data_IF_853221877984
#
_entry.id   IF_853221877984
#
_cell.length_a   1.000
_cell.length_b   1.000
_cell.length_c   1.000
_cell.angle_alpha   90.00
_cell.angle_beta   90.00
_cell.angle_gamma   90.00
#
_symmetry.space_group_name_H-M   'P 1'
#
loop_
_entity.id
_entity.type
_entity.pdbx_description
1 polymer ?
#
# COMPACT_ATOMS: atom_id res chain seq x y z
N UNK A 1 6.18 -22.02 -25.93
CA UNK A 1 6.58 -20.39 -26.01
C UNK A 1 7.75 -21.05 -24.29
N UNK A 2 8.59 -20.14 -23.67
CA UNK A 2 9.94 -20.92 -22.94
C UNK A 2 9.43 -19.74 -21.69
N UNK A 3 8.69 -20.41 -20.94
CA UNK A 3 8.94 -20.09 -19.35
C UNK A 3 9.54 -19.20 -18.86
N UNK A 4 8.96 -17.71 -18.38
CA UNK A 4 10.44 -16.89 -17.97
C UNK A 4 10.76 -17.38 -16.82
N UNK A 5 11.90 -17.03 -16.19
CA UNK A 5 12.68 -17.29 -15.33
C UNK A 5 12.32 -16.17 -13.96
N UNK A 6 12.33 -16.85 -13.04
CA UNK A 6 11.86 -15.69 -11.44
C UNK A 6 12.18 -15.47 -10.75
N UNK A 7 13.42 -14.43 -10.33
CA UNK A 7 14.06 -14.09 -9.05
C UNK A 7 13.62 -13.28 -7.96
N UNK A 8 13.13 -14.07 -7.14
CA UNK A 8 12.71 -13.83 -5.81
C UNK A 8 13.75 -12.48 -5.08
N UNK A 9 13.46 -11.71 -4.44
CA UNK A 9 14.47 -11.04 -4.08
C UNK A 9 14.11 -11.19 -2.20
N UNK A 10 14.84 -11.56 -1.08
CA UNK A 10 15.07 -11.53 0.22
C UNK A 10 14.75 -10.51 1.16
N UNK A 11 15.82 -9.15 0.01
CA UNK A 11 15.88 -7.76 0.83
C UNK A 11 15.48 -6.96 -0.35
N UNK A 12 14.87 -5.96 0.80
CA UNK A 12 14.69 -4.28 -0.10
C UNK A 12 15.86 -3.40 0.48
N UNK A 13 16.44 -2.11 -0.17
CA UNK A 13 17.06 -1.43 0.03
C UNK A 13 15.82 -0.31 1.38
N UNK A 14 14.84 -0.34 1.05
CA UNK A 14 13.98 0.26 2.05
C UNK A 14 14.16 0.09 3.50
N UNK A 15 14.16 0.84 4.52
CA UNK A 15 14.45 1.19 5.65
C UNK A 15 13.41 -0.59 6.31
N UNK A 16 14.03 -0.93 7.00
CA UNK A 16 12.56 -1.91 7.31
C UNK A 16 11.87 -2.61 6.87
N UNK A 17 11.69 -2.80 5.77
CA UNK A 17 11.17 -3.84 5.15
C UNK A 17 11.40 -5.05 5.18
N UNK A 18 11.01 -5.68 5.46
CA UNK A 18 10.85 -7.43 6.05
C UNK A 18 10.07 -8.10 5.36
N UNK A 19 9.13 -7.81 4.74
CA UNK A 19 8.35 -8.81 3.95
C UNK A 19 9.02 -9.17 2.89
N UNK A 20 8.65 -10.68 2.95
CA UNK A 20 9.15 -11.73 1.48
C UNK A 20 7.94 -11.46 0.53
N UNK A 21 8.23 -11.46 -0.63
CA UNK A 21 6.96 -11.66 -1.35
C UNK A 21 6.55 -13.27 -1.60
N UNK A 22 7.02 -14.57 -1.12
CA UNK A 22 7.04 -16.09 -1.04
C UNK A 22 6.99 -16.34 0.00
N UNK A 23 6.17 -16.87 0.95
CA UNK A 23 6.65 -17.52 2.09
C UNK A 23 7.14 -18.90 2.14
N UNK A 24 8.49 -19.17 2.80
CA UNK A 24 8.94 -20.28 2.60
C UNK A 24 8.24 -21.71 2.93
N UNK A 25 7.08 -21.50 3.35
CA UNK A 25 6.07 -23.14 3.52
C UNK A 25 4.92 -23.25 2.32
N UNK A 26 5.00 -21.91 1.42
CA UNK A 26 4.14 -21.71 0.48
C UNK A 26 4.80 -22.79 -1.13
N UNK A 27 6.06 -22.62 -0.66
CA UNK A 27 6.70 -23.29 -1.92
C UNK A 27 6.38 -24.44 -2.87
N UNK A 28 6.18 -25.42 -1.31
CA UNK A 28 5.38 -26.90 -1.95
C UNK A 28 3.66 -27.06 -2.45
N UNK A 29 3.23 -25.76 -2.51
CA UNK A 29 2.10 -25.13 -3.46
C UNK A 29 2.50 -24.66 -4.93
N UNK A 30 3.43 -24.39 -5.06
CA UNK A 30 3.61 -23.80 -6.39
C UNK A 30 3.71 -25.44 -7.46
N UNK A 31 2.99 -25.58 -8.70
CA UNK A 31 3.53 -26.33 -9.75
C UNK A 31 5.07 -26.51 -9.84
N UNK A 32 5.25 -27.77 -10.08
CA UNK A 32 6.92 -27.94 -10.30
C UNK A 32 7.59 -27.44 -11.11
N UNK A 33 6.87 -27.84 -12.47
CA UNK A 33 7.35 -26.82 -13.55
C UNK A 33 7.73 -25.31 -13.04
N UNK A 34 6.51 -24.81 -12.52
CA UNK A 34 7.21 -23.39 -12.03
C UNK A 34 8.23 -23.15 -11.55
N UNK A 35 8.26 -24.10 -10.46
CA UNK A 35 9.47 -23.93 -9.34
C UNK A 35 10.94 -24.03 -9.55
N UNK A 36 10.96 -24.69 -10.59
CA UNK A 36 12.08 -25.03 -11.91
C UNK A 36 12.72 -23.84 -12.51
N UNK A 37 11.82 -22.78 -12.31
CA UNK A 37 12.20 -21.71 -13.11
C UNK A 37 12.39 -20.11 -12.04
N UNK A 38 12.26 -21.09 -10.46
CA UNK A 38 12.24 -19.78 -9.58
C UNK A 38 13.40 -20.01 -9.04
N UNK A 39 14.18 -19.04 -8.72
CA UNK A 39 15.37 -18.60 -8.21
C UNK A 39 15.28 -17.79 -7.00
N UNK A 40 15.82 -17.88 -5.88
CA UNK A 40 15.60 -17.27 -4.74
C UNK A 40 17.24 -16.38 -4.23
N UNK A 41 16.63 -15.17 -3.91
CA UNK A 41 17.78 -14.53 -3.22
C UNK A 41 18.93 -15.31 -2.12
N UNK A 42 20.26 -15.49 -1.99
CA UNK A 42 21.08 -16.21 -0.94
C UNK A 42 20.21 -15.82 0.83
N UNK A 43 19.93 -16.37 1.42
CA UNK A 43 19.52 -16.13 2.94
C UNK A 43 17.78 -15.91 2.59
N UNK A 44 17.33 -16.20 1.72
CA UNK A 44 15.41 -15.82 1.70
C UNK A 44 15.22 -16.56 2.75
N UNK A 45 15.57 -17.64 3.09
CA UNK A 45 14.69 -18.24 4.49
C UNK A 45 15.21 -18.14 5.98
N UNK A 46 16.55 -17.31 5.66
CA UNK A 46 16.98 -17.39 7.57
C UNK A 46 15.91 -16.32 8.41
N UNK A 47 14.87 -15.47 8.00
CA UNK A 47 14.40 -15.01 9.58
C UNK A 47 13.00 -16.17 9.77
N UNK A 48 13.08 -17.20 8.89
CA UNK A 48 12.02 -18.44 9.17
C UNK A 48 13.22 -19.49 9.87
N UNK A 49 14.05 -19.32 10.03
CA UNK A 49 14.83 -20.45 10.07
C UNK A 49 15.51 -21.77 9.20
N UNK A 50 14.87 -21.37 8.06
CA UNK A 50 14.99 -21.95 6.59
C UNK A 50 16.25 -22.14 5.75
N UNK A 51 17.10 -22.90 5.59
CA UNK A 51 18.78 -22.80 5.07
C UNK A 51 18.13 -22.55 3.23
N UNK A 52 19.13 -22.10 3.06
CA UNK A 52 18.96 -22.09 1.08
C UNK A 52 19.23 -23.45 1.06
N UNK A 53 20.18 -24.28 1.49
CA UNK A 53 19.75 -25.77 0.94
C UNK A 53 18.39 -26.65 0.98
N UNK A 54 18.00 -26.12 2.63
CA UNK A 54 16.41 -26.87 2.47
C UNK A 54 15.89 -26.21 1.77
N UNK A 55 15.69 -25.14 0.87
CA UNK A 55 14.77 -24.37 -0.04
C UNK A 55 15.53 -24.92 -1.28
N UNK A 56 16.57 -25.30 -1.45
CA UNK A 56 17.02 -26.35 -3.21
C UNK A 56 16.22 -27.71 -3.52
N UNK A 57 15.15 -27.89 -2.59
CA UNK A 57 14.51 -28.66 -2.72
C UNK A 57 13.16 -28.45 -3.53
N UNK A 58 12.66 -27.04 -3.36
CA UNK A 58 11.62 -26.09 -3.70
C UNK A 58 12.06 -25.47 -5.04
N UNK A 59 12.94 -25.11 -5.56
CA UNK A 59 12.82 -24.06 -6.63
C UNK A 59 14.26 -24.45 -7.09
N UNK A 60 14.45 -23.78 -8.18
CA UNK A 60 16.21 -23.85 -8.95
C UNK A 60 16.93 -23.86 -8.87
N UNK A 61 17.12 -23.09 -6.91
CA UNK A 61 18.19 -22.46 -6.57
C UNK A 61 18.58 -21.76 -5.99
N UNK A 62 19.67 -21.31 -5.25
CA UNK A 62 19.40 -19.51 -4.88
C UNK A 62 20.93 -19.28 -5.29
N UNK A 63 20.95 -17.79 -5.38
CA UNK A 63 21.43 -16.82 -5.91
C UNK A 63 21.71 -15.62 -5.37
N UNK A 64 23.06 -14.71 -5.80
CA UNK A 64 23.13 -13.67 -5.43
C UNK A 64 22.17 -12.74 -5.77
N UNK A 65 22.07 -11.69 -5.64
CA UNK A 65 21.39 -10.18 -5.91
C UNK A 65 22.07 -10.35 -7.12
N UNK A 66 23.10 -9.65 -7.36
CA UNK A 66 23.69 -9.49 -8.70
C UNK A 66 23.54 -10.58 -9.92
N UNK A 67 23.39 -12.07 -9.53
CA UNK A 67 23.16 -13.24 -10.35
C UNK A 67 21.90 -13.08 -10.63
N UNK A 68 20.89 -12.98 -9.78
CA UNK A 68 19.03 -12.87 -10.03
C UNK A 68 18.61 -11.74 -11.38
N UNK A 69 19.69 -10.16 -10.66
CA UNK A 69 19.19 -9.41 -11.67
C UNK A 69 20.23 -9.53 -13.26
N UNK A 70 21.35 -10.33 -13.26
CA UNK A 70 21.71 -10.92 -14.42
C UNK A 70 21.02 -12.06 -15.37
N UNK A 71 20.97 -12.62 -14.66
CA UNK A 71 20.32 -14.02 -15.10
C UNK A 71 18.55 -14.24 -15.23
N UNK A 72 17.84 -13.55 -14.41
CA UNK A 72 16.26 -13.78 -14.50
C UNK A 72 15.20 -12.97 -15.33
N UNK A 73 14.43 -13.31 -16.08
CA UNK A 73 13.68 -12.76 -17.06
C UNK A 73 12.55 -11.50 -15.65
N UNK A 74 12.28 -12.01 -14.86
CA UNK A 74 11.49 -10.93 -13.96
C UNK A 74 12.07 -11.19 -12.67
N UNK A 75 12.02 -9.73 -12.27
CA UNK A 75 12.50 -9.25 -10.40
C UNK A 75 11.04 -9.51 -10.04
N UNK A 76 11.15 -10.12 -8.93
CA UNK A 76 9.76 -9.79 -7.60
C UNK A 76 10.20 -9.85 -6.61
N UNK A 77 10.30 -8.64 -6.07
CA UNK A 77 10.79 -7.36 -5.15
C UNK A 77 9.50 -6.74 -4.24
N UNK A 78 9.12 -7.13 -3.51
CA UNK A 78 7.77 -6.21 -2.79
C UNK A 78 7.32 -4.62 -2.76
N UNK A 79 9.10 -4.22 -2.38
CA UNK A 79 9.43 -2.97 -1.89
C UNK A 79 10.39 -2.28 -2.84
N UNK A 80 10.43 -2.15 -4.15
CA UNK A 80 11.65 -1.59 -5.10
C UNK A 80 12.01 0.05 -4.14
N UNK A 81 13.17 0.70 -4.26
CA UNK A 81 13.63 1.82 -4.46
C UNK A 81 14.16 1.84 -5.48
N UNK A 82 14.74 3.41 -6.22
CA UNK A 82 14.81 4.05 -7.22
C UNK A 82 15.88 3.29 -7.48
N UNK A 83 17.63 3.00 -6.54
CA UNK A 83 18.63 1.92 -6.34
C UNK A 83 18.50 0.14 -6.70
N UNK A 84 17.33 -0.11 -6.51
CA UNK A 84 16.84 -1.02 -7.15
C UNK A 84 16.49 -1.04 -8.34
N UNK A 85 16.14 -0.14 -8.68
CA UNK A 85 15.16 -0.46 -10.19
C UNK A 85 16.54 0.05 -11.27
N UNK A 86 17.49 0.84 -10.53
CA UNK A 86 18.68 1.44 -11.00
C UNK A 86 20.15 -0.29 -11.61
N UNK A 87 20.15 -0.72 -10.56
CA UNK A 87 20.52 -1.69 -11.90
C UNK A 87 20.16 -2.75 -12.10
N UNK A 88 18.96 -2.58 -12.34
CA UNK A 88 17.90 -3.74 -13.40
C UNK A 88 18.66 -4.00 -14.81
N UNK A 89 18.26 -4.93 -15.76
CA UNK A 89 18.73 -4.78 -16.78
C UNK A 89 17.73 -4.50 -17.62
N UNK A 90 18.49 -3.41 -19.06
CA UNK A 90 17.20 -3.10 -19.46
C UNK A 90 16.40 -4.22 -20.54
N UNK A 91 14.89 -3.59 -20.45
CA UNK A 91 14.13 -4.61 -21.04
C UNK A 91 13.65 -6.00 -19.91
N UNK A 92 14.06 -6.17 -18.59
CA UNK A 92 14.02 -6.53 -17.71
C UNK A 92 12.48 -6.26 -17.01
N UNK A 93 11.57 -7.33 -16.44
CA UNK A 93 10.27 -6.83 -15.71
C UNK A 93 10.75 -6.96 -14.31
N UNK A 94 10.00 -6.12 -13.85
CA UNK A 94 9.54 -5.72 -11.98
C UNK A 94 8.06 -6.03 -11.67
N UNK A 95 8.16 -7.18 -11.25
CA UNK A 95 6.91 -7.15 -10.00
C UNK A 95 6.71 -6.94 -8.66
N UNK A 96 6.30 -5.76 -8.64
CA UNK A 96 6.21 -5.33 -6.78
C UNK A 96 5.49 -4.00 -6.59
N UNK A 97 5.94 -3.24 -5.63
CA UNK A 97 5.22 -2.10 -5.62
C UNK A 97 6.34 -0.71 -6.13
N UNK A 98 6.30 -0.15 -7.42
CA UNK A 98 7.20 0.75 -7.61
C UNK A 98 6.39 1.90 -7.25
N UNK A 99 5.28 2.51 -7.24
CA UNK A 99 4.33 3.30 -7.13
C UNK A 99 5.01 4.61 -7.55
N UNK A 100 4.94 4.49 -9.67
CA UNK A 100 5.03 4.86 -10.65
C UNK A 100 4.48 6.44 -10.19
N UNK A 101 3.25 6.41 -10.05
CA UNK A 101 2.55 7.93 -10.21
C UNK A 101 3.85 8.58 -9.45
N UNK A 102 4.04 8.60 -8.21
CA UNK A 102 4.30 9.10 -7.19
C UNK A 102 6.07 9.71 -7.40
N UNK A 103 6.72 8.44 -7.51
CA UNK A 103 7.96 8.54 -8.01
C UNK A 103 8.23 8.72 -9.19
N UNK A 104 8.84 10.10 -9.73
CA UNK A 104 8.96 10.70 -10.88
C UNK A 104 10.79 9.92 -11.01
N UNK A 105 11.41 10.05 -10.59
CA UNK A 105 13.05 9.71 -10.44
C UNK A 105 12.83 8.10 -11.05
N UNK A 106 12.07 7.18 -10.36
CA UNK A 106 11.69 5.78 -10.12
C UNK A 106 11.07 5.65 -11.65
N UNK A 107 10.22 6.04 -11.99
CA UNK A 107 9.57 6.39 -13.50
C UNK A 107 10.45 6.64 -14.58
N UNK A 108 11.29 7.55 -14.45
CA UNK A 108 12.00 8.36 -15.47
C UNK A 108 13.69 7.00 -15.54
N UNK A 109 14.01 6.22 -14.63
CA UNK A 109 14.85 5.38 -14.63
C UNK A 109 14.14 4.04 -15.65
N UNK A 110 12.89 3.82 -14.92
CA UNK A 110 11.92 2.53 -15.76
C UNK A 110 11.64 2.94 -17.08
N UNK A 111 11.61 3.92 -18.22
CA UNK A 111 10.91 4.52 -19.13
C UNK A 111 12.52 4.36 -19.88
N UNK A 112 13.77 5.36 -19.15
CA UNK A 112 15.07 4.90 -19.86
C UNK A 112 15.83 3.73 -20.01
N UNK A 113 15.09 2.66 -19.26
CA UNK A 113 15.68 1.54 -19.06
C UNK A 113 14.88 0.34 -19.87
N UNK A 114 13.70 0.86 -20.45
CA UNK A 114 12.66 0.21 -20.95
C UNK A 114 12.33 -0.92 -20.29
N UNK A 115 12.23 -0.50 -19.47
CA UNK A 115 11.60 -1.86 -18.33
C UNK A 115 10.03 -2.44 -18.30
N UNK A 116 9.64 -3.33 -17.76
CA UNK A 116 8.43 -3.50 -17.81
C UNK A 116 8.14 -3.90 -16.26
N UNK A 117 7.16 -3.07 -15.91
CA UNK A 117 6.51 -2.06 -14.19
C UNK A 117 5.11 -3.35 -14.20
N UNK A 118 5.17 -4.61 -13.37
CA UNK A 118 3.91 -4.68 -12.91
C UNK A 118 3.30 -4.45 -11.89
N UNK A 119 2.59 -3.50 -11.39
CA UNK A 119 2.37 -2.99 -9.88
C UNK A 119 1.40 -3.29 -9.13
N UNK A 120 1.80 -3.74 -7.75
CA UNK A 120 1.08 -4.32 -7.16
C UNK A 120 -0.03 -3.83 -6.67
N UNK A 121 -0.01 -2.37 -6.36
CA UNK A 121 -1.15 -1.29 -6.36
C UNK A 121 -2.08 -1.50 -7.43
N UNK A 122 -1.56 -2.25 -8.55
CA UNK A 122 -2.95 -1.74 -9.64
C UNK A 122 -3.27 -3.10 -9.95
N UNK A 123 -3.17 -4.30 -9.33
CA UNK A 123 -3.59 -5.60 -9.30
C UNK A 123 -4.72 -5.71 -8.24
N UNK A 124 -5.89 -6.09 -9.47
CA UNK A 124 -7.30 -5.49 -8.72
C UNK A 124 -7.94 -7.07 -9.75
N UNK A 125 -8.80 -7.35 -8.87
CA UNK A 125 -9.82 -8.47 -9.07
C UNK A 125 -11.21 -7.71 -9.70
N UNK A 126 -11.71 -7.88 -11.47
CA UNK A 126 -12.40 -7.69 -11.97
C UNK A 126 -13.56 -8.78 -11.83
N UNK A 127 -15.05 -8.06 -11.86
CA UNK A 127 -16.24 -8.97 -12.51
C UNK A 127 -16.30 -8.74 -13.75
N UNK A 128 -16.86 -9.81 -14.35
CA UNK A 128 -17.43 -10.46 -15.95
C UNK A 128 -17.46 -8.61 -16.29
N UNK A 129 -18.47 -7.99 -15.94
CA UNK A 129 -18.82 -6.23 -16.54
C UNK A 129 -17.36 -5.42 -16.76
N UNK A 130 -16.45 -5.58 -16.23
CA UNK A 130 -15.03 -5.15 -16.04
C UNK A 130 -14.93 -4.03 -14.73
N UNK A 131 -15.80 -4.11 -13.77
CA UNK A 131 -15.31 -3.18 -13.16
C UNK A 131 -14.93 -3.47 -11.73
N UNK A 132 -14.56 -2.95 -11.15
CA UNK A 132 -13.83 -3.24 -9.80
C UNK A 132 -14.48 -4.49 -8.62
N UNK A 133 -13.85 -5.30 -8.34
CA UNK A 133 -14.25 -6.11 -7.41
C UNK A 133 -13.74 -5.73 -5.81
N UNK A 134 -12.39 -6.29 -6.22
CA UNK A 134 -11.55 -6.47 -4.93
C UNK A 134 -9.60 -5.93 -5.48
N UNK A 135 -8.93 -5.18 -4.61
CA UNK A 135 -7.52 -5.39 -4.27
C UNK A 135 -6.74 -6.86 -4.38
N UNK A 136 -6.40 -7.48 -4.60
CA UNK A 136 -5.42 -8.50 -4.92
C UNK A 136 -4.91 -8.72 -3.15
N UNK A 137 -4.16 -7.40 -3.00
CA UNK A 137 -3.55 -7.16 -1.69
C UNK A 137 -4.50 -6.61 -0.41
N UNK A 138 -5.57 -7.10 -0.60
CA UNK A 138 -6.79 -6.64 0.65
C UNK A 138 -6.05 -7.13 2.09
N UNK A 139 -5.47 -8.07 2.11
CA UNK A 139 -5.43 -8.27 3.38
C UNK A 139 -4.14 -7.90 4.22
N UNK A 140 -3.14 -7.52 2.96
CA UNK A 140 -2.06 -6.65 3.48
C UNK A 140 -2.33 -5.44 3.68
N UNK A 141 -3.79 -4.85 2.91
CA UNK A 141 -4.19 -3.38 3.19
C UNK A 141 -4.70 -3.52 4.69
N UNK A 142 -5.33 -4.52 4.89
CA UNK A 142 -6.12 -4.58 6.53
C UNK A 142 -5.17 -4.61 7.37
N UNK A 143 -3.69 -5.03 7.37
CA UNK A 143 -2.53 -5.39 8.14
C UNK A 143 -2.12 -3.77 8.13
N UNK A 144 -2.07 -3.09 6.80
CA UNK A 144 -1.30 -2.14 7.09
C UNK A 144 -2.30 -1.02 7.91
N UNK A 145 -3.69 -0.39 7.87
CA UNK A 145 -4.67 -0.26 8.59
C UNK A 145 -4.17 -0.72 10.51
N UNK A 146 -4.37 -1.61 10.65
CA UNK A 146 -3.96 -2.69 11.71
C UNK A 146 -2.88 -2.33 13.10
N UNK A 147 -1.66 -2.43 11.50
CA UNK A 147 -0.23 -1.94 12.36
C UNK A 147 -0.13 -0.39 12.35
N UNK A 148 -0.22 0.38 11.42
CA UNK A 148 -0.38 2.01 12.20
C UNK A 148 -0.89 2.05 13.13
N UNK A 149 -2.40 2.19 13.55
CA UNK A 149 -2.86 1.93 14.82
C UNK A 149 -2.38 1.38 15.91
N UNK A 150 -1.71 -0.15 15.86
CA UNK A 150 -0.97 -0.78 16.98
C UNK A 150 0.23 0.01 17.14
N UNK A 151 0.90 0.20 16.16
CA UNK A 151 2.78 1.19 16.47
C UNK A 151 2.41 2.68 17.29
N UNK A 152 1.41 3.72 16.19
CA UNK A 152 0.74 4.32 16.88
C UNK A 152 0.85 4.79 17.83
N UNK A 153 -0.22 3.61 18.67
CA UNK A 153 -0.73 3.77 20.05
C UNK A 153 0.25 3.00 21.20
N UNK A 154 1.25 2.80 20.34
CA UNK A 154 2.72 2.04 21.17
C UNK A 154 3.46 3.68 21.54
N UNK A 155 3.25 3.82 20.63
CA UNK A 155 4.36 5.30 20.51
C UNK A 155 3.66 6.32 21.61
N UNK A 156 2.12 6.68 21.46
CA UNK A 156 1.96 7.33 22.23
C UNK A 156 1.08 7.08 23.66
N UNK A 157 1.93 5.55 24.05
CA UNK A 157 1.64 5.03 25.40
C UNK A 157 0.58 5.26 25.97
N UNK A 158 -0.54 5.03 24.78
CA UNK A 158 -1.91 4.73 25.27
C UNK A 158 -3.01 3.42 24.71
N UNK A 159 -3.46 3.05 25.55
CA UNK A 159 -4.79 1.90 24.94
C UNK A 159 -6.06 2.34 25.61
N UNK A 160 -6.92 1.92 25.34
CA UNK A 160 -8.38 1.76 25.89
C UNK A 160 -8.86 1.32 26.83
N UNK A 161 -8.22 0.29 27.57
CA UNK A 161 -8.09 -0.80 28.84
C UNK A 161 -7.73 -0.13 29.59
N UNK A 162 -7.12 0.76 29.71
CA UNK A 162 -6.52 1.44 30.92
C UNK A 162 -6.41 2.99 30.30
N UNK A 163 -6.48 3.85 31.80
CA UNK A 163 -6.67 4.93 31.81
C UNK A 163 -8.02 6.18 31.68
N UNK A 164 -8.04 7.39 30.97
CA UNK A 164 -9.30 7.17 30.74
C UNK A 164 -9.88 6.73 29.25
N UNK A 165 -11.09 6.88 29.18
CA UNK A 165 -11.88 6.41 28.37
C UNK A 165 -11.43 7.23 27.06
N UNK A 166 -11.14 6.64 25.55
CA UNK A 166 -10.97 7.05 23.85
C UNK A 166 -12.00 7.28 23.21
N UNK A 167 -12.13 7.59 22.33
CA UNK A 167 -13.19 8.22 21.27
C UNK A 167 -12.25 8.43 20.19
N UNK A 168 -12.38 7.70 18.87
CA UNK A 168 -11.29 7.45 17.87
C UNK A 168 -13.23 7.36 16.61
N UNK A 169 -11.82 8.18 15.72
CA UNK A 169 -12.83 8.41 14.21
C UNK A 169 -11.80 7.82 12.75
N UNK A 170 -12.48 6.82 12.38
CA UNK A 170 -11.75 6.66 10.92
C UNK A 170 -12.30 6.69 10.22
N UNK A 171 -11.69 7.13 9.25
CA UNK A 171 -11.66 8.17 7.93
C UNK A 171 -11.77 6.96 6.57
N UNK A 172 -13.00 6.15 6.22
CA UNK A 172 -12.68 5.44 4.89
C UNK A 172 -13.40 4.05 5.40
N UNK A 173 -13.87 3.20 4.34
CA UNK A 173 -14.76 1.87 4.75
C UNK A 173 -13.26 0.98 4.00
N UNK A 174 -12.76 0.92 3.62
CA UNK A 174 -12.20 -0.08 3.21
C UNK A 174 -11.13 -0.84 3.70
N UNK A 175 -10.17 -1.79 3.20
CA UNK A 175 -9.94 -3.18 3.86
C UNK A 175 -8.59 -2.20 4.75
N UNK A 176 -8.15 -1.09 4.88
CA UNK A 176 -7.12 -0.44 6.07
C UNK A 176 -8.05 0.06 6.66
N UNK A 177 -9.17 0.53 6.41
CA UNK A 177 -10.28 1.18 7.50
C UNK A 177 -10.50 -0.35 8.44
N UNK A 178 -10.90 -1.22 8.09
CA UNK A 178 -11.37 -2.59 8.72
C UNK A 178 -10.33 -2.82 9.81
N UNK A 179 -9.23 -2.84 8.99
CA UNK A 179 -7.90 -3.35 9.88
C UNK A 179 -7.49 -2.39 10.96
N UNK A 180 -7.84 -1.06 10.77
CA UNK A 180 -7.83 0.01 11.67
C UNK A 180 -8.59 -0.35 12.82
N UNK A 181 -9.97 -0.06 12.56
CA UNK A 181 -11.20 -0.94 13.61
C UNK A 181 -10.91 -1.57 14.30
N UNK A 182 -10.30 -2.71 13.72
CA UNK A 182 -10.44 -4.44 14.68
C UNK A 182 -8.87 -3.94 15.34
N UNK A 183 -7.78 -3.32 15.38
CA UNK A 183 -6.49 -2.59 16.02
C UNK A 183 -6.82 -2.07 17.47
N UNK A 184 -8.06 -1.03 16.72
CA UNK A 184 -8.50 -0.51 18.02
C UNK A 184 -9.35 -0.57 18.89
N UNK A 185 -10.19 -1.66 18.47
CA UNK A 185 -11.18 -2.69 19.29
C UNK A 185 -9.91 -3.93 19.95
N UNK A 186 -9.15 -4.62 19.49
CA UNK A 186 -8.08 -4.85 20.37
C UNK A 186 -7.15 -4.44 21.47
N UNK A 187 -7.15 -2.82 21.20
CA UNK A 187 -6.58 -2.23 22.45
C UNK A 187 -7.66 -1.97 22.93
N UNK A 188 -8.80 -2.27 23.29
CA UNK A 188 -9.82 -1.50 24.14
C UNK A 188 -10.29 -0.59 23.83
N UNK A 189 -10.11 0.24 22.43
CA UNK A 189 -10.85 1.88 22.62
C UNK A 189 -12.39 1.10 21.90
N UNK A 190 -13.10 1.18 22.53
CA UNK A 190 -15.00 1.15 22.15
C UNK A 190 -15.58 1.73 21.61
N UNK A 191 -15.10 3.25 21.36
CA UNK A 191 -15.99 4.27 20.92
C UNK A 191 -15.25 4.63 19.92
N UNK A 192 -15.88 3.99 18.81
CA UNK A 192 -15.27 4.02 17.17
C UNK A 192 -16.41 4.55 16.36
N UNK A 193 -15.95 5.92 15.90
CA UNK A 193 -16.67 6.36 14.72
C UNK A 193 -16.31 6.10 13.06
N UNK A 194 -16.94 5.66 12.11
CA UNK A 194 -16.20 4.99 10.91
C UNK A 194 -16.74 6.41 10.00
N UNK A 195 -15.97 6.88 8.52
CA UNK A 195 -16.50 8.14 8.09
C UNK A 195 -16.69 7.52 6.62
N UNK A 196 -17.66 7.50 5.84
CA UNK A 196 -17.96 7.13 4.52
C UNK A 196 -18.16 7.59 3.75
N UNK A 197 -17.81 8.04 2.31
CA UNK A 197 -18.25 8.40 1.48
C UNK A 197 -19.46 7.54 0.60
N UNK A 198 -19.42 6.36 0.93
CA UNK A 198 -20.86 5.79 0.79
C UNK A 198 -21.88 5.97 1.36
N UNK A 199 -23.60 5.63 0.92
CA UNK A 199 -24.35 5.80 2.21
C UNK A 199 -24.43 4.47 2.52
N UNK A 200 -24.79 4.78 3.50
CA UNK A 200 -24.69 3.64 4.93
C UNK A 200 -25.47 2.70 4.73
N UNK A 201 -26.73 2.42 3.65
CA UNK A 201 -27.10 1.36 2.96
C UNK A 201 -26.82 0.84 1.97
N UNK A 202 -25.67 1.38 1.83
CA UNK A 202 -24.64 0.72 0.89
C UNK A 202 -23.63 -0.10 1.03
N UNK A 203 -23.22 -0.24 2.27
CA UNK A 203 -22.48 -0.82 2.65
C UNK A 203 -22.32 -2.22 2.92
N UNK A 204 -22.22 -3.12 2.18
CA UNK A 204 -22.58 -4.71 2.05
C UNK A 204 -22.33 -5.46 3.28
N UNK A 205 -20.98 -4.86 4.09
CA UNK A 205 -20.86 -5.59 4.97
C UNK A 205 -20.34 -4.47 6.50
N UNK A 206 -21.23 -4.38 7.08
CA UNK A 206 -20.64 -3.34 8.48
C UNK A 206 -20.01 -3.98 9.16
N UNK A 207 -18.57 -2.71 9.39
CA UNK A 207 -18.36 -3.11 10.60
C UNK A 207 -18.28 -3.09 12.47
N UNK A 208 -18.30 -4.06 12.57
CA UNK A 208 -18.70 -4.51 14.14
C UNK A 208 -18.27 -3.37 15.06
N UNK A 209 -18.84 -3.11 16.04
CA UNK A 209 -18.24 -2.16 17.23
C UNK A 209 -18.09 -0.80 16.66
N UNK A 210 -18.70 -0.47 15.68
CA UNK A 210 -18.30 1.11 15.33
C UNK A 210 -19.25 1.51 14.16
N UNK A 211 -19.79 3.06 14.49
CA UNK A 211 -20.84 3.90 14.57
C UNK A 211 -20.39 4.42 12.67
N UNK A 212 -21.27 4.26 11.91
CA UNK A 212 -21.06 4.58 10.75
C UNK A 212 -21.65 5.86 10.26
N UNK A 213 -20.98 6.91 9.64
CA UNK A 213 -21.98 8.21 9.08
C UNK A 213 -20.98 8.44 8.03
N UNK A 214 -21.94 8.90 7.34
CA UNK A 214 -22.07 9.25 6.18
C UNK A 214 -21.64 10.56 6.20
N UNK A 215 -19.96 10.89 5.03
CA UNK A 215 -19.46 12.31 4.48
C UNK A 215 -19.77 12.71 3.14
N UNK A 216 -20.06 13.98 3.09
CA UNK A 216 -19.62 14.27 1.79
C UNK A 216 -18.89 15.78 1.77
N UNK A 217 -18.09 15.27 0.68
CA UNK A 217 -17.04 16.49 -0.39
C UNK A 217 -17.94 17.60 -1.00
N UNK A 218 -18.30 19.05 -0.67
CA UNK A 218 -18.86 20.03 -1.47
C UNK A 218 -18.02 20.32 -2.68
N UNK A 219 -17.55 19.54 -3.83
CA UNK A 219 -16.71 19.93 -5.04
C UNK A 219 -16.91 21.17 -5.58
N UNK A 220 -17.44 21.94 -5.46
CA UNK A 220 -17.83 23.36 -5.71
C UNK A 220 -17.24 24.47 -5.07
N UNK A 221 -17.12 23.51 -3.54
CA UNK A 221 -15.94 24.41 -2.72
C UNK A 221 -14.95 23.89 -2.47
N UNK A 222 -13.68 24.17 -2.44
CA UNK A 222 -12.66 23.82 -2.47
C UNK A 222 -12.70 23.46 -0.87
N UNK A 223 -12.09 22.24 -0.03
CA UNK A 223 -11.81 22.42 1.22
C UNK A 223 -13.52 21.92 2.38
N UNK A 224 -14.49 22.22 1.86
CA UNK A 224 -15.46 22.06 2.56
C UNK A 224 -16.30 20.87 2.69
N UNK A 225 -15.74 19.64 3.48
CA UNK A 225 -16.73 18.90 3.91
C UNK A 225 -17.54 18.61 4.85
N UNK A 226 -18.62 17.73 5.55
CA UNK A 226 -19.48 17.81 6.07
C UNK A 226 -19.65 15.90 6.78
N UNK A 227 -20.03 15.88 7.91
CA UNK A 227 -20.61 14.44 8.20
C UNK A 227 -22.09 14.96 9.19
N UNK A 228 -22.84 14.19 8.10
CA UNK A 228 -24.32 13.92 8.08
C UNK A 228 -24.42 12.92 9.64
N UNK A 229 -24.95 13.84 10.31
CA UNK A 229 -25.37 13.52 11.99
C UNK A 229 -26.54 13.20 12.15
N UNK A 230 -26.99 13.05 13.03
CA UNK A 230 -28.91 12.56 13.74
C UNK A 230 -29.37 14.54 13.95
N UNK A 231 -28.12 15.12 14.09
CA UNK A 231 -28.25 16.57 14.43
C UNK A 231 -28.17 17.57 13.13
N UNK A 232 -28.19 17.17 11.78
CA UNK A 232 -27.72 17.72 10.73
C UNK A 232 -26.26 17.34 10.09
N UNK A 233 -26.16 18.17 9.39
CA UNK A 233 -24.76 18.54 8.81
C UNK A 233 -23.59 19.17 9.12
N UNK A 234 -22.57 18.87 9.84
CA UNK A 234 -21.56 19.34 11.05
C UNK A 234 -20.10 19.48 10.24
N UNK A 235 -19.65 20.21 10.09
CA UNK A 235 -18.31 20.66 9.24
C UNK A 235 -17.19 19.59 9.70
N UNK A 236 -16.08 18.88 8.91
CA UNK A 236 -15.60 17.49 9.09
C UNK A 236 -14.38 17.79 9.77
N UNK A 237 -13.33 19.23 9.79
CA UNK A 237 -12.96 19.51 10.52
C UNK A 237 -13.24 19.10 12.52
N UNK A 238 -14.07 20.11 12.70
CA UNK A 238 -14.56 19.96 13.61
C UNK A 238 -14.77 19.03 14.11
N UNK A 239 -15.59 18.02 13.81
CA UNK A 239 -15.93 16.53 14.12
C UNK A 239 -15.51 15.44 14.08
N UNK A 240 -14.23 15.79 13.46
CA UNK A 240 -12.60 14.98 13.61
C UNK A 240 -11.74 15.65 15.33
N UNK A 241 -11.98 16.81 15.37
CA UNK A 241 -11.50 17.20 16.63
C UNK A 241 -12.22 16.81 17.93
N UNK A 242 -13.02 16.37 17.61
CA UNK A 242 -13.79 16.20 19.07
C UNK A 242 -13.47 14.24 19.30
N UNK A 243 -12.26 13.73 18.87
CA UNK A 243 -11.60 12.82 18.52
C UNK A 243 -10.36 12.22 19.28
N UNK A 244 -10.20 11.35 20.34
CA UNK A 244 -8.76 11.40 20.43
C UNK A 244 -7.55 10.71 19.33
N UNK A 245 -8.13 9.82 18.20
CA UNK A 245 -7.71 9.41 18.07
C UNK A 245 -8.27 9.34 16.61
N UNK A 246 -7.48 9.86 15.45
CA UNK A 246 -8.15 10.12 14.23
C UNK A 246 -7.01 9.65 13.03
N UNK A 247 -8.05 8.66 12.53
CA UNK A 247 -7.32 7.37 11.65
C UNK A 247 -7.26 7.65 9.68
N UNK A 248 -6.55 7.96 9.01
CA UNK A 248 -7.04 7.92 7.69
C UNK A 248 -6.43 6.85 7.02
N UNK A 249 -7.56 6.43 6.07
CA UNK A 249 -7.58 5.36 5.42
C UNK A 249 -7.87 5.45 4.15
N UNK A 250 -8.08 6.55 3.58
CA UNK A 250 -8.78 7.02 2.49
C UNK A 250 -7.74 6.84 1.15
N UNK A 251 -7.74 5.85 0.35
CA UNK A 251 -6.70 6.29 -0.64
C UNK A 251 -7.26 7.11 -1.72
N UNK A 252 -6.22 8.50 -1.79
CA UNK A 252 -6.50 9.93 -2.45
C UNK A 252 -6.52 9.20 -4.03
N UNK A 253 -7.57 10.33 -4.77
CA UNK A 253 -7.62 10.91 -5.71
C UNK A 253 -6.23 12.26 -6.37
N UNK A 254 -4.99 11.96 -6.72
CA UNK A 254 -4.04 12.19 -7.13
C UNK A 254 -4.20 13.99 -8.01
N UNK A 255 -5.25 13.67 -8.99
CA UNK A 255 -5.79 14.58 -9.47
C UNK A 255 -6.42 15.63 -8.93
N UNK A 256 -7.35 15.23 -7.55
CA UNK A 256 -7.89 15.94 -6.68
C UNK A 256 -8.29 15.27 -4.95
N UNK A 257 -7.81 15.93 -4.86
CA UNK A 257 -7.34 15.47 -3.38
C UNK A 257 -8.53 16.10 -2.44
N UNK A 258 -9.03 15.20 -1.36
CA UNK A 258 -9.47 15.45 -0.40
C UNK A 258 -8.70 16.08 0.86
N UNK A 259 -9.31 17.44 1.49
CA UNK A 259 -8.46 17.88 2.50
C UNK A 259 -9.82 17.59 3.39
N UNK A 260 -8.64 17.04 5.00
CA UNK A 260 -10.00 17.04 5.95
C UNK A 260 -9.60 17.93 6.89
N UNK A 261 -8.19 18.30 7.14
CA UNK A 261 -7.66 19.58 7.85
C UNK A 261 -6.63 20.43 7.44
N UNK A 262 -6.68 21.56 7.95
CA UNK A 262 -5.84 22.43 7.30
C UNK A 262 -4.95 23.03 9.03
N UNK A 263 -3.73 23.24 8.84
CA UNK A 263 -3.33 24.08 9.74
C UNK A 263 -3.94 24.80 10.64
N UNK A 264 -5.81 25.82 9.67
CA UNK A 264 -6.01 26.80 10.79
C UNK A 264 -6.58 25.89 11.75
N UNK A 265 -7.15 24.59 10.96
CA UNK A 265 -8.16 23.73 11.88
C UNK A 265 -7.68 23.42 13.52
N UNK A 266 -6.55 23.43 13.65
CA UNK A 266 -5.81 22.69 14.48
C UNK A 266 -6.13 23.31 15.59
N UNK A 267 -6.08 24.50 15.74
CA UNK A 267 -6.35 25.36 17.35
C UNK A 267 -7.73 24.36 17.62
N UNK A 268 -8.62 23.92 17.14
CA UNK A 268 -9.79 23.15 17.11
C UNK A 268 -9.50 21.59 18.18
N UNK A 269 -8.13 21.22 17.90
CA UNK A 269 -7.53 19.86 18.27
C UNK A 269 -7.41 20.09 19.95
N UNK A 270 -7.68 19.05 20.56
CA UNK A 270 -7.48 18.86 21.80
C UNK A 270 -6.16 18.55 22.03
N UNK A 271 -5.09 19.31 22.43
CA UNK A 271 -4.06 18.82 22.98
C UNK A 271 -3.69 17.48 23.44
N UNK A 272 -2.61 16.78 22.69
CA UNK A 272 -2.43 15.08 22.72
C UNK A 272 -3.27 14.20 21.98
N UNK A 273 -4.15 14.70 21.08
CA UNK A 273 -4.53 13.91 19.92
C UNK A 273 -3.55 12.97 19.08
N UNK A 274 -3.55 11.77 18.70
CA UNK A 274 -3.45 11.20 18.42
C UNK A 274 -3.95 11.25 16.16
N UNK A 275 -3.02 11.37 15.50
CA UNK A 275 -3.73 11.54 14.02
C UNK A 275 -3.08 10.59 13.55
N UNK A 276 -3.39 9.47 13.11
CA UNK A 276 -2.48 8.04 12.10
C UNK A 276 -3.03 8.10 10.76
N UNK A 277 -2.11 8.16 9.74
CA UNK A 277 -2.14 8.83 8.65
C UNK A 277 -1.84 7.48 7.73
N UNK A 278 -3.02 6.44 7.25
CA UNK A 278 -2.42 5.12 6.42
C UNK A 278 -1.80 5.29 4.98
N UNK A 279 -2.28 6.30 4.82
CA UNK A 279 -2.37 6.54 3.43
C UNK A 279 -1.59 7.74 3.21
N UNK A 280 -0.40 8.69 3.90
CA UNK A 280 0.52 9.07 4.24
C UNK A 280 0.86 9.69 2.93
N UNK A 281 0.19 9.86 2.19
CA UNK A 281 0.18 11.03 0.66
C UNK A 281 0.46 12.29 1.04
N UNK A 282 1.55 12.73 0.08
CA UNK A 282 2.11 13.98 0.65
C UNK A 282 1.13 15.41 0.36
N UNK A 283 1.01 16.13 1.29
CA UNK A 283 -0.11 17.13 1.51
C UNK A 283 -1.72 16.41 0.84
N UNK A 284 -1.85 15.03 1.23
CA UNK A 284 -3.45 14.78 1.12
C UNK A 284 -3.93 14.43 2.45
N UNK A 285 -4.98 14.53 2.64
CA UNK A 285 -5.92 14.50 3.75
C UNK A 285 -5.43 15.47 4.76
N UNK A 286 -4.45 15.85 4.83
CA UNK A 286 -3.99 17.30 5.67
C UNK A 286 -2.85 17.73 5.16
N UNK A 287 -3.09 19.09 5.84
CA UNK A 287 -1.84 20.37 4.70
C UNK A 287 -0.28 19.90 5.24
N UNK A 288 -0.04 19.36 6.38
CA UNK A 288 0.76 19.07 6.90
C UNK A 288 1.64 17.31 6.46
N UNK A 289 0.36 16.56 5.74
CA UNK A 289 0.53 15.53 5.67
C UNK A 289 1.69 15.47 4.34
N UNK A 290 2.95 13.99 5.06
CA UNK A 290 4.25 13.72 4.78
C UNK A 290 4.39 12.31 5.14
N UNK A 291 5.07 11.26 4.24
CA UNK A 291 5.47 10.03 5.35
C UNK A 291 6.40 10.34 6.31
N UNK A 292 6.75 9.71 7.05
CA UNK A 292 7.56 9.25 7.80
C UNK A 292 8.04 7.54 7.73
N UNK A 293 9.21 7.26 8.80
CA UNK A 293 9.86 5.86 8.90
C UNK A 293 9.55 5.61 10.23
N UNK A 294 9.94 3.97 10.19
CA UNK A 294 10.33 3.56 11.50
C UNK A 294 11.34 4.12 11.96
N UNK A 295 12.44 4.69 11.81
CA UNK A 295 13.31 4.95 12.61
C UNK A 295 12.59 7.00 13.37
N UNK A 296 11.96 7.67 12.55
CA UNK A 296 11.56 8.73 12.69
C UNK A 296 9.94 8.61 12.46
N UNK A 297 8.87 7.74 13.34
CA UNK A 297 7.77 7.07 13.22
C UNK A 297 6.81 8.81 13.10
N UNK A 298 7.02 9.87 13.69
CA UNK A 298 6.17 10.48 13.95
C UNK A 298 6.68 11.58 14.52
N UNK A 299 5.91 12.81 14.41
CA UNK A 299 6.27 14.05 14.50
C UNK A 299 5.01 15.44 15.36
N UNK A 300 5.23 16.25 15.79
CA UNK A 300 4.46 16.85 16.65
C UNK A 300 3.34 18.45 15.17
N UNK A 301 2.50 18.20 15.48
CA UNK A 301 1.87 20.02 15.22
C UNK A 301 1.10 20.19 15.69
N UNK A 302 0.65 21.57 15.47
CA UNK A 302 0.05 22.72 16.35
C UNK A 302 0.75 22.12 17.99
N UNK A 303 -0.72 22.23 18.62
CA UNK A 303 -0.28 22.08 20.28
C UNK A 303 -0.78 20.90 20.96
N UNK A 304 0.70 20.20 20.81
CA UNK A 304 1.09 19.09 20.69
C UNK A 304 -0.31 17.74 20.32
N UNK A 305 -0.34 17.35 19.19
CA UNK A 305 -1.21 16.78 18.09
C UNK A 305 0.04 16.08 17.59
N UNK A 306 -0.07 14.20 18.03
CA UNK A 306 1.05 13.76 17.07
C UNK A 306 0.81 12.92 15.87
N UNK A 307 1.32 13.24 15.16
CA UNK A 307 1.04 12.56 13.47
C UNK A 307 2.01 11.33 13.57
N UNK A 308 1.45 10.58 13.06
CA UNK A 308 2.25 9.21 12.02
C UNK A 308 1.68 9.00 11.20
N UNK A 309 2.81 8.64 10.09
CA UNK A 309 2.77 8.41 8.82
C UNK A 309 3.76 7.41 8.36
N UNK A 310 3.87 6.39 8.76
CA UNK A 310 4.75 5.41 8.28
C UNK A 310 4.47 4.32 7.03
N UNK A 311 5.24 4.63 6.42
CA UNK A 311 4.21 4.53 4.91
C UNK A 311 4.34 2.66 4.15
N UNK A 312 5.18 2.37 4.86
CA UNK A 312 5.01 0.59 4.41
C UNK A 312 4.89 -0.25 5.91
N UNK A 313 3.93 0.06 6.64
CA UNK A 313 3.85 -0.18 8.24
C UNK A 313 3.11 -1.79 7.98
N UNK A 314 2.95 -2.46 7.36
CA UNK A 314 2.72 -3.73 7.39
C UNK A 314 3.88 -4.70 7.52
N UNK A 315 5.07 -3.92 7.30
CA UNK A 315 6.63 -4.55 7.92
C UNK A 315 6.65 -4.39 9.47
N UNK A 316 6.21 -4.06 9.87
CA UNK A 316 6.07 -4.05 11.66
C UNK A 316 5.72 -5.61 11.89
N UNK A 317 4.28 -5.78 11.38
CA UNK A 317 3.66 -7.45 11.57
C UNK A 317 4.21 -8.29 9.77
N UNK A 318 5.73 -8.29 9.83
CA UNK A 318 6.13 -8.95 8.55
C UNK A 318 5.95 -10.13 8.47
N UNK A 319 6.14 -11.10 8.94
CA UNK A 319 5.46 -12.09 9.43
C UNK A 319 4.46 -12.56 8.49
N UNK A 320 3.07 -12.38 9.40
CA UNK A 320 1.64 -11.91 8.70
C UNK A 320 1.52 -11.21 7.70
N UNK A 321 2.18 -10.41 7.18
CA UNK A 321 1.79 -9.87 6.02
C UNK A 321 2.60 -10.67 4.91
N UNK A 322 3.91 -10.99 5.14
CA UNK A 322 4.57 -12.28 4.00
C UNK A 322 3.49 -13.32 4.03
N UNK A 323 2.75 -14.09 5.04
CA UNK A 323 1.94 -14.81 4.20
C UNK A 323 0.80 -14.35 3.49
N UNK A 324 -0.07 -13.45 3.96
CA UNK A 324 -0.67 -12.92 3.37
C UNK A 324 -0.46 -12.21 1.77
N UNK A 325 0.35 -11.21 1.61
CA UNK A 325 1.04 -11.59 0.40
C UNK A 325 1.69 -12.77 -0.74
N UNK A 326 2.04 -14.15 0.11
CA UNK A 326 2.34 -15.19 -1.38
C UNK A 326 0.98 -15.29 -1.08
N UNK A 327 0.10 -15.65 -0.19
CA UNK A 327 -1.59 -16.06 -0.41
C UNK A 327 -1.61 -15.44 -1.95
N UNK A 328 -1.92 -13.98 -1.55
CA UNK A 328 -2.20 -13.08 -3.12
C UNK A 328 -1.54 -13.81 -3.78
N UNK A 329 -0.22 -13.54 -4.36
CA UNK A 329 0.76 -14.06 -5.08
C UNK A 329 0.75 -15.10 -6.10
N UNK A 330 0.50 -16.25 -5.10
CA UNK A 330 0.38 -17.75 -5.56
C UNK A 330 -0.26 -18.16 -7.07
N UNK A 331 -1.63 -17.35 -7.17
CA UNK A 331 -2.63 -17.76 -7.75
C UNK A 331 -2.40 -17.21 -9.29
N UNK A 332 -1.38 -16.31 -9.43
CA UNK A 332 -0.50 -15.33 -10.33
C UNK A 332 0.47 -15.68 -10.94
N UNK A 333 1.20 -16.58 -10.45
CA UNK A 333 2.61 -17.08 -10.74
C UNK A 333 2.39 -17.61 -12.22
N UNK A 334 1.28 -18.26 -12.92
CA UNK A 334 1.47 -19.40 -14.26
C UNK A 334 1.47 -17.87 -15.05
N UNK A 335 0.86 -16.95 -14.88
CA UNK A 335 0.50 -15.74 -15.82
C UNK A 335 1.68 -14.92 -15.74
N UNK A 336 2.54 -14.48 -14.46
CA UNK A 336 3.65 -13.71 -14.60
C UNK A 336 4.86 -14.69 -15.05
N UNK A 337 4.99 -16.15 -15.36
CA UNK A 337 6.00 -16.89 -15.92
C UNK A 337 5.92 -16.99 -17.38
N UNK A 338 4.86 -17.01 -17.83
CA UNK A 338 3.87 -17.07 -19.06
C UNK A 338 4.14 -16.15 -20.09
N UNK A 339 4.48 -14.97 -19.57
CA UNK A 339 4.99 -13.87 -20.61
C UNK A 339 4.01 -13.03 -21.31
N UNK A 340 4.38 -12.35 -21.96
CA UNK A 340 3.79 -11.70 -22.21
C UNK A 340 2.19 -11.52 -23.20
N UNK A 341 2.09 -13.36 -23.51
CA UNK A 341 0.71 -13.61 -24.28
C UNK A 341 -0.04 -13.90 -23.09
N UNK A 342 0.60 -14.53 -21.72
CA UNK A 342 -0.45 -14.04 -20.59
C UNK A 342 -0.75 -13.62 -19.63
N UNK A 343 -0.06 -12.21 -20.04
CA UNK A 343 -0.20 -11.18 -19.08
C UNK A 343 -1.21 -10.69 -20.22
N UNK A 344 -1.20 -10.65 -21.01
CA UNK A 344 -2.44 -10.29 -21.89
C UNK A 344 -3.96 -10.86 -21.99
N UNK A 345 -3.74 -12.26 -21.34
CA UNK A 345 -4.82 -12.90 -22.07
C UNK A 345 -5.72 -12.85 -20.01
N UNK A 346 -4.40 -12.35 -18.57
CA UNK A 346 -5.11 -12.33 -17.38
C UNK A 346 -5.78 -11.03 -17.32
N UNK A 347 -6.63 -10.14 -16.80
CA UNK A 347 -7.44 -9.21 -16.57
C UNK A 347 -6.51 -8.85 -15.85
N UNK A 348 -6.31 -8.78 -14.51
CA UNK A 348 -5.41 -8.30 -13.20
C UNK A 348 -3.80 -7.84 -14.13
N UNK A 349 -3.54 -9.02 -14.25
CA UNK A 349 -1.52 -8.26 -15.18
C UNK A 349 -2.04 -7.56 -15.84
N UNK A 350 -3.06 -7.70 -17.21
CA UNK A 350 -3.16 -6.80 -18.20
C UNK A 350 -3.41 -5.60 -17.42
N UNK A 351 -4.01 -4.76 -16.60
CA UNK A 351 -4.40 -3.75 -16.23
C UNK A 351 -3.18 -3.15 -14.96
N UNK A 352 -2.35 -4.06 -14.20
CA UNK A 352 -1.47 -3.56 -13.46
C UNK A 352 -0.05 -3.31 -14.09
N UNK A 353 -0.27 -3.54 -15.58
CA UNK A 353 0.77 -3.02 -16.51
C UNK A 353 1.14 -1.75 -16.26
N UNK A 354 1.86 -0.96 -15.68
CA UNK A 354 2.27 0.63 -15.73
C UNK A 354 2.93 1.21 -16.47
N UNK A 355 4.26 0.57 -16.84
CA UNK A 355 4.72 0.79 -17.79
C UNK A 355 5.25 -0.69 -18.81
N UNK A 356 5.06 -0.57 -20.04
CA UNK A 356 5.82 -1.99 -20.93
C UNK A 356 6.74 -1.16 -21.65
N UNK A 357 7.91 -1.89 -21.61
CA UNK A 357 9.08 -1.84 -22.53
C UNK A 357 9.67 -0.43 -22.28
N UNK A 358 9.06 0.46 -21.34
CA UNK A 358 10.01 1.75 -21.27
C UNK A 358 8.52 2.40 -21.62
N UNK A 359 7.41 2.34 -22.55
CA UNK A 359 6.24 2.63 -22.67
C UNK A 359 4.91 2.92 -21.18
N UNK A 360 5.04 4.23 -20.72
CA UNK A 360 3.14 4.57 -20.00
C UNK A 360 2.31 3.83 -20.39
N UNK A 361 2.06 2.96 -19.74
CA UNK A 361 0.48 2.72 -19.76
C UNK A 361 -0.66 3.13 -18.86
N UNK A 362 0.06 3.60 -18.05
CA UNK A 362 -0.84 4.48 -16.98
C UNK A 362 -1.37 5.76 -17.40
N UNK A 363 -2.02 5.78 -17.40
CA UNK A 363 -2.13 7.54 -17.83
C UNK A 363 -2.05 8.74 -15.98
N UNK A 364 -2.40 8.24 -15.28
CA UNK A 364 -2.15 9.00 -13.87
C UNK A 364 -0.99 9.43 -14.01
N UNK A 365 0.16 8.51 -14.41
CA UNK A 365 1.71 8.95 -14.47
C UNK A 365 1.90 10.09 -14.97
N UNK A 366 1.41 10.08 -16.28
CA UNK A 366 1.43 11.52 -17.16
C UNK A 366 1.15 12.57 -16.96
N UNK A 367 -0.48 12.48 -16.43
CA UNK A 367 -0.88 13.85 -15.36
C UNK A 367 -0.39 13.99 -14.44
N UNK A 368 0.11 13.20 -13.49
CA UNK A 368 0.64 13.47 -12.08
C UNK A 368 2.27 13.87 -12.59
N UNK A 369 2.90 13.70 -13.01
CA UNK A 369 4.24 14.15 -13.46
C UNK A 369 4.38 15.18 -14.51
N UNK A 370 3.04 15.27 -15.06
CA UNK A 370 3.47 16.55 -16.11
C UNK A 370 4.00 16.17 -17.29
N UNK A 371 3.82 14.77 -17.90
CA UNK A 371 4.57 13.97 -18.94
C UNK A 371 3.71 14.44 -20.24
N UNK A 372 4.46 14.04 -21.29
CA UNK A 372 4.28 14.19 -22.66
C UNK A 372 3.24 13.08 -22.83
N UNK A 373 2.30 12.58 -23.75
CA UNK A 373 1.78 11.27 -23.43
C UNK A 373 1.97 10.57 -24.63
N UNK A 374 3.22 10.99 -25.22
CA UNK A 374 4.08 10.30 -26.30
C UNK A 374 5.47 9.76 -25.57
N UNK A 375 6.04 8.60 -26.04
CA UNK A 375 6.91 8.33 -25.47
C UNK A 375 8.19 8.72 -26.56
N UNK A 376 8.95 9.62 -25.64
CA UNK A 376 9.81 8.81 -24.19
C UNK A 376 9.37 9.88 -23.29
N UNK A 377 7.70 10.06 -23.41
CA UNK A 377 6.94 10.67 -22.38
C UNK A 377 7.95 11.74 -21.42
N UNK A 378 8.54 12.68 -21.91
CA UNK A 378 9.52 13.63 -21.15
C UNK A 378 8.51 14.75 -20.77
N UNK A 379 9.10 15.44 -19.74
CA UNK A 379 8.63 16.20 -18.85
C UNK A 379 8.45 17.80 -19.46
N UNK A 380 6.55 17.91 -18.93
CA UNK A 380 6.65 18.85 -20.04
C UNK A 380 6.81 20.58 -19.15
N UNK A 381 7.26 20.00 -17.49
CA UNK A 381 7.78 21.05 -16.60
C UNK A 381 8.97 22.07 -17.34
N UNK A 382 8.98 22.68 -17.76
CA UNK A 382 9.94 23.19 -18.55
C UNK A 382 10.42 24.65 -17.00
#
# INVERSE_FOLDING_TARGET
>A
MNQLSLGVMARSLKENERRLPLHPRHFGRIPDDLRASIYLERGYGDRYGVSDDQLKGWVAGSRTREQLIGECDVILQPKPMLSDIAEMRVGQVLWGWPHCVQDEALTQVAIDRKLTLIAFEAMNHWNSDGSFSLHVFHKNNEIAGYCSVLHAMQIAGSTGDYGRRLRAVVIGFGATARGAVTALNALGVRDVDVLTHRQTAAVAAPIHSARIFHFDSDHTTAHVSHVVTNNGRVPLAGFLAEHDIVVNCVLQNTDAPLTFMTDDDLAEVTPGTLIVDVSCDEAMGFSWARPTTFADPTFVVGDNVLYYAVDHSPSYLWNSATWEISEALLPFLPAIMGGSAAWAADPTIRRAIEIRDGVVQNPAILSFQGRAPMHPHRSLAT
#
